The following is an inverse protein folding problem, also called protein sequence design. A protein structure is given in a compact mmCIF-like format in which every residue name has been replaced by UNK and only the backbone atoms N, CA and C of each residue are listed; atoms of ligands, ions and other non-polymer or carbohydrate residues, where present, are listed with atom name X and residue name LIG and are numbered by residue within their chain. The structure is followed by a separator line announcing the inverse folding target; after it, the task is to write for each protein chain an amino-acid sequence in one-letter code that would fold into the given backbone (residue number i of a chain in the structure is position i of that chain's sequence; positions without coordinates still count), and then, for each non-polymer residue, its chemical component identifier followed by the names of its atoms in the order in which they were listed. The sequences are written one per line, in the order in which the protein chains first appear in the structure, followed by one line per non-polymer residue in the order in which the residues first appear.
data_IF_053609709694
#
_entry.id   IF_053609709694
#
_cell.length_a   1.000
_cell.length_b   1.000
_cell.length_c   1.000
_cell.angle_alpha   90.00
_cell.angle_beta   90.00
_cell.angle_gamma   90.00
#
_symmetry.space_group_name_H-M   'P 1'
#
loop_
_entity.id
_entity.type
_entity.pdbx_description
1 polymer ?
#
# COMPACT_ATOMS: atom_id res chain seq x y z
N UNK A 1 3.63 4.21 0.35
CA UNK A 1 3.02 5.11 1.88
C UNK A 1 1.56 4.04 1.73
N UNK A 2 1.43 3.77 2.77
CA UNK A 2 0.20 3.04 3.02
C UNK A 2 -0.82 3.52 4.52
N UNK A 3 -2.01 3.83 4.04
CA UNK A 3 -3.05 4.03 5.24
C UNK A 3 -3.63 3.18 5.60
N UNK A 4 -4.09 2.78 6.55
CA UNK A 4 -5.25 2.57 7.30
C UNK A 4 -6.01 2.79 7.98
N UNK A 5 -7.55 2.62 8.59
CA UNK A 5 -8.12 2.79 9.73
C UNK A 5 -8.72 1.61 9.92
N UNK A 6 -8.39 1.64 11.69
CA UNK A 6 -9.27 0.50 11.81
C UNK A 6 -10.35 0.15 11.88
N UNK A 7 -11.37 1.07 11.81
CA UNK A 7 -12.98 1.11 11.96
C UNK A 7 -13.17 1.00 10.80
N UNK A 8 -12.87 0.81 9.73
CA UNK A 8 -12.77 0.51 8.31
C UNK A 8 -13.38 2.01 7.29
N UNK A 9 -13.62 2.22 6.31
CA UNK A 9 -13.56 3.75 5.25
C UNK A 9 -14.42 4.48 6.28
N UNK A 10 -13.57 5.64 6.59
CA UNK A 10 -14.19 6.52 6.96
C UNK A 10 -15.41 7.99 6.30
N UNK A 11 -16.45 8.25 6.40
CA UNK A 11 -17.09 9.33 5.73
C UNK A 11 -16.10 10.92 6.16
N UNK A 12 -16.52 11.77 4.91
CA UNK A 12 -15.76 13.13 5.55
C UNK A 12 -16.08 13.45 6.42
N UNK A 13 -17.46 13.17 6.88
CA UNK A 13 -17.77 14.29 8.20
C UNK A 13 -17.63 13.18 9.34
N UNK A 14 -17.04 11.91 9.35
CA UNK A 14 -16.11 10.87 10.67
C UNK A 14 -15.03 12.12 10.66
N UNK A 15 -14.56 12.11 9.63
CA UNK A 15 -13.15 13.22 9.47
C UNK A 15 -13.09 14.30 10.22
N UNK A 16 -14.07 15.01 9.99
CA UNK A 16 -14.14 16.58 10.77
C UNK A 16 -14.77 16.62 11.58
N UNK A 17 -15.57 15.34 12.22
CA UNK A 17 -16.27 15.17 13.58
C UNK A 17 -15.33 14.50 14.37
N UNK A 18 -13.88 14.29 13.89
CA UNK A 18 -13.30 13.31 15.14
C UNK A 18 -13.43 12.26 15.33
N UNK A 19 -14.35 11.47 14.90
CA UNK A 19 -15.09 10.35 14.87
C UNK A 19 -14.28 8.94 14.53
N UNK A 20 -12.69 9.14 14.20
CA UNK A 20 -12.00 7.88 14.17
C UNK A 20 -11.41 7.73 14.63
N UNK A 21 -11.28 6.28 15.44
CA UNK A 21 -10.61 6.08 16.77
C UNK A 21 -9.10 5.60 16.19
N UNK A 22 -8.67 5.35 15.63
CA UNK A 22 -7.18 4.91 14.73
C UNK A 22 -7.34 5.31 13.52
N UNK A 23 -6.07 5.43 13.08
CA UNK A 23 -5.03 6.15 11.81
C UNK A 23 -4.12 5.56 12.05
N UNK A 24 -3.38 4.31 10.97
CA UNK A 24 -2.35 4.10 11.00
C UNK A 24 -1.64 4.07 9.58
N UNK A 25 -0.34 4.74 9.66
CA UNK A 25 0.56 5.10 8.27
C UNK A 25 1.78 4.45 8.23
N UNK A 26 1.94 3.85 7.23
CA UNK A 26 3.30 3.02 6.76
C UNK A 26 4.06 3.89 6.06
N UNK A 27 5.15 4.23 6.12
CA UNK A 27 6.01 5.01 4.97
C UNK A 27 7.50 3.95 4.53
N UNK A 28 7.52 3.65 3.46
CA UNK A 28 8.65 2.18 3.25
C UNK A 28 9.27 3.30 2.10
N UNK A 29 10.22 3.48 2.05
CA UNK A 29 11.47 4.12 0.86
C UNK A 29 11.91 2.65 0.31
N UNK A 30 11.70 2.15 -1.22
CA UNK A 30 12.02 1.53 -1.56
C UNK A 30 12.93 1.90 -3.00
N UNK A 31 14.35 1.19 -3.37
CA UNK A 31 15.10 1.49 -4.50
C UNK A 31 14.42 1.38 -5.67
N UNK A 32 14.26 1.84 -6.47
CA UNK A 32 13.69 1.51 -8.32
C UNK A 32 14.89 0.46 -8.12
N UNK A 33 14.74 -0.72 -8.85
CA UNK A 33 15.84 -1.81 -9.55
C UNK A 33 16.20 -0.75 -10.23
N UNK A 34 17.78 -1.38 -10.72
CA UNK A 34 18.50 -0.61 -11.68
C UNK A 34 18.07 -1.04 -12.83
N UNK A 35 17.51 -2.44 -13.46
CA UNK A 35 17.45 -2.35 -14.64
C UNK A 35 16.12 -1.49 -15.24
N UNK A 36 15.38 -0.79 -13.89
CA UNK A 36 14.23 -0.24 -14.72
C UNK A 36 14.32 1.34 -14.53
N UNK A 37 15.69 1.74 -14.57
CA UNK A 37 16.28 3.40 -14.15
C UNK A 37 16.19 3.98 -16.08
N UNK A 38 16.53 3.88 -16.63
CA UNK A 38 16.32 4.04 -18.38
C UNK A 38 15.25 3.06 -19.27
N UNK A 39 14.57 2.27 -18.23
CA UNK A 39 13.96 1.37 -19.33
C UNK A 39 12.92 2.35 -20.15
N UNK A 40 12.65 1.35 -21.45
CA UNK A 40 11.53 2.45 -22.59
C UNK A 40 10.25 1.51 -22.28
N UNK A 41 9.79 2.11 -21.57
CA UNK A 41 8.16 1.30 -21.41
C UNK A 41 6.89 1.31 -22.37
N UNK A 42 7.33 1.67 -23.76
CA UNK A 42 6.82 1.85 -24.17
C UNK A 42 7.03 1.09 -25.93
N UNK A 43 8.64 0.99 -26.22
CA UNK A 43 9.32 0.40 -27.24
C UNK A 43 9.86 -1.16 -26.71
N UNK A 44 9.41 -1.40 -25.50
CA UNK A 44 9.94 -2.91 -25.46
C UNK A 44 9.02 -3.41 -24.51
N UNK A 45 8.05 -4.12 -25.42
CA UNK A 45 6.68 -4.97 -24.46
C UNK A 45 7.36 -6.26 -23.72
N UNK A 46 8.54 -6.88 -23.59
CA UNK A 46 9.38 -7.38 -22.92
C UNK A 46 9.62 -7.11 -21.53
N UNK A 47 10.38 -6.45 -21.39
CA UNK A 47 10.34 -4.98 -20.41
C UNK A 47 9.75 -4.47 -19.72
N UNK A 48 8.43 -3.68 -20.33
CA UNK A 48 7.18 -3.61 -19.92
C UNK A 48 6.74 -4.99 -19.25
N UNK A 49 6.58 -5.75 -19.21
CA UNK A 49 6.17 -6.92 -19.23
C UNK A 49 6.97 -7.14 -17.48
N UNK A 50 8.37 -7.53 -17.67
CA UNK A 50 8.89 -7.64 -15.94
C UNK A 50 8.87 -6.35 -15.12
N UNK A 51 8.53 -4.99 -15.76
CA UNK A 51 8.00 -4.23 -15.10
C UNK A 51 6.60 -4.17 -14.36
N UNK A 52 5.62 -4.72 -15.09
CA UNK A 52 4.47 -5.01 -14.37
C UNK A 52 4.44 -6.20 -13.44
N UNK A 53 5.31 -7.15 -13.48
CA UNK A 53 5.41 -8.28 -12.76
C UNK A 53 5.93 -7.74 -11.25
N UNK A 54 7.02 -7.10 -11.20
CA UNK A 54 7.98 -6.16 -10.05
C UNK A 54 6.52 -5.59 -9.35
N UNK A 55 5.78 -4.69 -10.51
CA UNK A 55 4.47 -3.90 -9.48
C UNK A 55 3.96 -4.70 -9.09
N UNK A 56 2.89 -5.74 -9.44
CA UNK A 56 2.17 -6.64 -9.00
C UNK A 56 2.90 -7.15 -7.70
N UNK A 57 4.27 -7.44 -7.61
CA UNK A 57 4.51 -7.89 -6.34
C UNK A 57 4.51 -6.90 -5.20
N UNK A 58 4.85 -5.47 -5.86
CA UNK A 58 4.58 -4.43 -5.20
C UNK A 58 3.28 -4.07 -4.03
N UNK A 59 2.59 -4.52 -5.12
CA UNK A 59 1.10 -4.63 -4.47
C UNK A 59 0.47 -5.82 -3.70
N UNK A 60 0.55 -6.63 -4.32
CA UNK A 60 0.99 -7.71 -3.11
C UNK A 60 1.53 -8.08 -1.91
N UNK A 61 2.45 -6.84 -1.43
CA UNK A 61 2.96 -7.07 -0.55
C UNK A 61 2.35 -5.83 0.59
N UNK A 62 2.05 -5.11 -0.48
CA UNK A 62 1.23 -3.58 0.32
C UNK A 62 -0.13 -4.35 0.58
N UNK A 63 -0.85 -5.07 0.01
CA UNK A 63 -1.81 -5.59 0.73
C UNK A 63 -1.69 -6.34 1.95
N UNK A 64 -0.47 -7.79 1.60
CA UNK A 64 -0.34 -8.41 2.85
C UNK A 64 -0.38 -7.38 4.22
N UNK A 65 0.62 -6.36 4.09
CA UNK A 65 1.07 -5.40 5.26
C UNK A 65 -0.46 -4.44 5.85
N UNK A 66 -1.22 -4.10 4.39
CA UNK A 66 -2.79 -3.94 4.92
C UNK A 66 -3.54 -5.01 6.27
N UNK A 67 -3.35 -6.05 5.39
CA UNK A 67 -4.02 -7.24 6.13
C UNK A 67 -3.19 -7.45 7.84
N UNK A 68 -2.53 -7.49 7.36
CA UNK A 68 -1.69 -7.50 8.99
C UNK A 68 -1.74 -6.37 10.14
N UNK A 69 -2.08 -5.20 9.10
CA UNK A 69 -1.87 -4.03 9.88
C UNK A 69 -3.26 -3.77 10.55
N UNK A 70 -4.69 -4.43 9.97
CA UNK A 70 -5.78 -4.51 10.30
C UNK A 70 -5.94 -5.72 11.20
N UNK A 71 -5.53 -6.78 11.21
CA UNK A 71 -5.25 -7.95 11.95
C UNK A 71 -4.93 -7.82 13.27
N UNK A 72 -3.74 -6.82 13.65
CA UNK A 72 -3.35 -6.01 14.88
C UNK A 72 -4.65 -5.86 15.77
N UNK A 73 -5.51 -5.01 14.92
CA UNK A 73 -6.40 -4.15 15.69
C UNK A 73 -7.62 -5.29 16.15
N UNK A 74 -7.76 -6.34 15.56
CA UNK A 74 -8.71 -7.15 16.43
C UNK A 74 -8.31 -8.13 17.61
N UNK A 75 -6.93 -8.13 17.51
CA UNK A 75 -6.43 -8.89 18.74
C UNK A 75 -5.78 -7.57 19.80
N UNK A 76 -5.97 -6.46 19.47
CA UNK A 76 -5.78 -5.60 20.74
C UNK A 76 -6.90 -5.52 21.57
N UNK A 77 -8.35 -5.80 20.51
CA UNK A 77 -9.61 -5.23 20.96
C UNK A 77 -10.17 -6.62 21.44
N UNK A 78 -9.29 -7.58 21.75
CA UNK A 78 -9.60 -9.07 22.59
C UNK A 78 -9.10 -9.17 23.90
#
# INVERSE_FOLDING_TARGET
VTVVYSAGRPTMSDLLADRIPEVRVQVQLREIPAQFRAFDYQGDPAAREAFQIWLNQLWSEKDARITALLAQDRVAAS
#
